data_IF_549619784500
#
_entry.id   IF_549619784500
#
_cell.length_a   1.000
_cell.length_b   1.000
_cell.length_c   1.000
_cell.angle_alpha   90.00
_cell.angle_beta   90.00
_cell.angle_gamma   90.00
#
_symmetry.space_group_name_H-M   'P 1'
#
loop_
_entity.id
_entity.type
_entity.pdbx_description
1 polymer ?
#
# COMPACT_ATOMS: atom_id res chain seq x y z
N UNK A 1 2.14 -2.02 -4.68
CA UNK A 1 2.88 -1.86 -4.12
C UNK A 1 2.59 -1.71 -2.42
N UNK A 2 3.11 -2.14 -1.82
CA UNK A 2 2.64 -1.69 -0.36
C UNK A 2 3.79 -0.63 0.32
N UNK A 3 3.13 0.02 1.10
CA UNK A 3 3.10 1.25 2.20
C UNK A 3 3.79 0.74 3.46
N UNK A 4 4.91 1.16 3.97
CA UNK A 4 5.00 0.76 5.53
C UNK A 4 6.20 1.34 5.89
N UNK A 5 5.87 1.49 7.04
CA UNK A 5 7.01 2.42 8.08
C UNK A 5 8.69 2.04 8.23
N UNK A 6 9.99 2.68 7.74
CA UNK A 6 10.92 2.48 7.75
C UNK A 6 11.25 1.49 9.24
N UNK A 7 10.36 1.94 10.11
CA UNK A 7 10.63 1.19 11.63
C UNK A 7 10.53 -0.37 11.77
N UNK A 8 11.24 -1.16 12.45
CA UNK A 8 10.81 -2.28 12.55
C UNK A 8 9.68 -3.45 12.87
N UNK A 9 9.27 -3.80 12.21
CA UNK A 9 8.28 -4.67 12.74
C UNK A 9 8.33 -5.06 14.45
N UNK A 10 7.46 -5.12 14.67
CA UNK A 10 7.74 -5.82 16.40
C UNK A 10 8.23 -7.05 16.62
N UNK A 11 8.87 -6.91 17.49
CA UNK A 11 9.49 -8.28 17.95
C UNK A 11 9.09 -9.41 18.17
N UNK A 12 7.61 -9.74 17.94
CA UNK A 12 6.95 -10.79 18.24
C UNK A 12 6.74 -11.64 17.51
N UNK A 13 6.92 -11.25 15.87
CA UNK A 13 6.65 -12.00 14.76
C UNK A 13 5.47 -12.02 14.32
N UNK A 14 4.48 -11.04 14.78
CA UNK A 14 3.81 -10.69 14.08
C UNK A 14 3.77 -9.21 13.29
N UNK A 15 2.66 -8.95 12.22
CA UNK A 15 2.46 -8.21 11.30
C UNK A 15 1.04 -7.99 11.34
N UNK A 16 0.62 -6.73 11.36
CA UNK A 16 -0.44 -6.21 10.73
C UNK A 16 -0.70 -5.64 9.59
N UNK A 17 -1.67 -6.23 8.60
CA UNK A 17 -1.54 -5.70 7.05
C UNK A 17 -3.14 -5.49 6.95
N UNK A 18 -3.43 -4.18 6.84
CA UNK A 18 -4.72 -3.21 6.66
C UNK A 18 -4.91 -2.89 5.21
N UNK A 19 -6.25 -3.07 4.86
CA UNK A 19 -6.51 -2.62 3.45
C UNK A 19 -7.90 -1.59 3.59
N UNK A 20 -7.66 -1.01 2.05
CA UNK A 20 -8.74 0.16 2.41
C UNK A 20 -10.33 -0.61 1.87
N UNK A 21 -11.06 0.23 2.11
CA UNK A 21 -12.59 -0.75 1.50
C UNK A 21 -12.50 -0.78 0.12
N UNK A 22 -13.03 -1.95 -0.48
CA UNK A 22 -13.20 -2.62 -1.05
C UNK A 22 -12.97 -3.95 -1.35
N UNK A 23 -12.98 -4.28 -2.48
CA UNK A 23 -13.01 -6.31 -3.08
C UNK A 23 -11.39 -6.24 -3.44
N UNK A 24 -11.02 -5.05 -4.17
CA UNK A 24 -9.49 -5.50 -4.68
C UNK A 24 -8.31 -5.25 -3.43
N UNK A 25 -8.14 -4.64 -3.01
CA UNK A 25 -7.54 -4.67 -1.18
C UNK A 25 -7.57 -5.99 -0.39
N UNK A 26 -8.78 -5.90 -0.04
CA UNK A 26 -9.22 -7.50 0.32
C UNK A 26 -8.04 -8.65 -0.13
N UNK A 27 -8.23 -8.36 -1.26
CA UNK A 27 -7.65 -9.89 -2.15
C UNK A 27 -6.35 -9.77 -1.86
N UNK A 28 -6.15 -8.54 -2.15
CA UNK A 28 -4.68 -8.10 -2.35
C UNK A 28 -3.86 -8.58 -1.01
N UNK A 29 -4.89 -7.94 -0.01
CA UNK A 29 -3.78 -8.52 1.31
C UNK A 29 -4.04 -9.97 1.88
N UNK A 30 -4.60 -10.37 2.01
CA UNK A 30 -5.28 -11.92 1.41
C UNK A 30 -4.08 -12.79 1.38
N UNK A 31 -3.48 -12.33 -0.39
CA UNK A 31 -2.37 -12.92 -1.09
C UNK A 31 -0.90 -12.65 -0.26
N UNK A 32 -0.85 -11.53 0.40
CA UNK A 32 -0.03 -11.02 1.04
C UNK A 32 0.35 -11.60 2.24
N UNK A 33 -0.24 -12.20 3.07
CA UNK A 33 -0.76 -13.28 4.37
C UNK A 33 -0.19 -14.40 3.93
N UNK A 34 -0.56 -14.81 2.82
CA UNK A 34 -0.45 -16.14 2.15
C UNK A 34 1.02 -16.40 2.42
N UNK A 35 1.62 -15.33 1.08
CA UNK A 35 2.78 -14.81 1.16
C UNK A 35 3.69 -15.31 2.05
N UNK A 36 3.63 -14.10 3.00
CA UNK A 36 4.34 -14.49 4.01
C UNK A 36 4.49 -15.34 5.34
N UNK A 37 3.28 -15.82 5.35
CA UNK A 37 2.95 -16.51 6.17
C UNK A 37 3.85 -17.86 6.01
N UNK A 38 3.88 -18.06 4.64
CA UNK A 38 4.46 -19.51 3.68
C UNK A 38 5.97 -19.05 4.00
N UNK A 39 6.58 -17.69 3.23
CA UNK A 39 8.16 -17.75 3.46
C UNK A 39 8.83 -17.67 4.50
N UNK A 40 8.14 -16.98 5.74
CA UNK A 40 8.54 -16.82 6.96
C UNK A 40 7.62 -17.00 8.05
N UNK A 41 8.34 -17.15 9.19
CA UNK A 41 7.60 -17.17 10.46
C UNK A 41 7.10 -16.42 11.34
N UNK A 42 6.40 -15.31 10.54
CA UNK A 42 5.79 -14.12 10.99
C UNK A 42 4.55 -14.68 10.58
N UNK A 43 3.64 -14.30 11.89
CA UNK A 43 2.17 -14.06 11.77
C UNK A 43 1.68 -13.18 10.89
N UNK A 44 0.64 -13.25 10.44
CA UNK A 44 -0.30 -11.81 9.74
C UNK A 44 -1.43 -11.61 10.39
N UNK A 45 -1.91 -10.44 10.19
CA UNK A 45 -3.11 -10.32 11.10
C UNK A 45 -3.72 -9.34 10.01
N UNK A 46 -4.54 -9.60 9.44
CA UNK A 46 -5.46 -8.53 8.28
C UNK A 46 -6.58 -8.00 8.70
N UNK A 47 -6.70 -6.57 8.73
CA UNK A 47 -7.54 -5.74 8.96
C UNK A 47 -8.15 -5.24 7.44
N UNK A 48 -9.04 -5.74 7.17
CA UNK A 48 -9.76 -5.61 5.59
C UNK A 48 -10.62 -4.55 6.05
N UNK A 49 -10.75 -3.81 4.73
CA UNK A 49 -11.93 -2.90 4.80
C UNK A 49 -11.89 -1.89 6.03
N UNK A 50 -10.47 -0.96 5.78
CA UNK A 50 -10.15 -0.96 7.46
C UNK A 50 -10.15 1.28 7.38
N UNK A 51 -10.51 1.50 6.15
CA UNK A 51 -11.28 2.55 5.62
C UNK A 51 -10.76 3.27 4.60
N UNK A 52 -10.60 4.72 4.03
CA UNK A 52 -10.64 5.23 2.99
C UNK A 52 -8.82 5.39 3.27
N UNK A 53 -8.53 6.09 2.24
CA UNK A 53 -6.88 6.27 2.10
C UNK A 53 -6.56 7.15 3.03
N UNK A 54 -7.31 7.93 3.85
CA UNK A 54 -6.23 9.27 4.43
C UNK A 54 -6.40 8.42 6.13
N UNK A 55 -7.85 7.72 5.93
CA UNK A 55 -7.87 6.64 7.63
C UNK A 55 -7.09 6.09 7.54
N UNK A 56 -6.65 5.36 6.54
CA UNK A 56 -5.95 4.23 6.75
C UNK A 56 -4.12 4.20 6.69
N UNK A 57 -3.86 5.59 6.17
CA UNK A 57 -2.53 6.06 5.85
C UNK A 57 -2.26 6.77 7.42
N UNK A 58 -3.25 7.75 7.99
CA UNK A 58 -3.26 7.87 9.63
C UNK A 58 -3.11 6.45 10.65
N UNK A 59 -3.50 5.54 10.14
CA UNK A 59 -2.99 4.33 11.18
C UNK A 59 -1.94 3.89 10.89
N UNK A 60 -1.39 3.49 9.57
CA UNK A 60 -0.16 3.59 9.53
C UNK A 60 1.33 4.73 9.91
N UNK A 61 1.10 5.55 9.73
CA UNK A 61 1.68 6.73 10.65
C UNK A 61 1.29 6.82 12.18
N UNK A 62 0.69 6.10 12.64
CA UNK A 62 0.34 6.19 14.07
C UNK A 62 0.66 4.87 14.61
N UNK A 63 1.26 3.77 13.51
CA UNK A 63 2.05 2.34 14.08
C UNK A 63 0.85 1.67 14.33
N UNK A 64 -0.40 1.73 14.42
CA UNK A 64 -1.58 0.99 14.00
C UNK A 64 -1.70 -0.40 13.27
N UNK A 65 -1.14 -0.52 12.18
CA UNK A 65 -0.71 -1.26 11.37
C UNK A 65 0.36 -1.05 11.03
N UNK A 66 0.99 -2.31 10.30
CA UNK A 66 2.20 -2.02 9.64
C UNK A 66 2.12 -2.20 7.98
N UNK A 67 1.78 -2.65 7.37
CA UNK A 67 1.35 -2.44 6.09
C UNK A 67 0.03 -2.39 5.64
N UNK A 68 0.03 -1.35 4.34
CA UNK A 68 -1.19 -1.63 3.27
C UNK A 68 -0.65 -1.03 1.45
N UNK A 69 -1.29 -1.77 1.37
CA UNK A 69 -1.47 -2.02 -0.31
C UNK A 69 -1.85 -0.39 -0.67
N UNK A 70 -1.06 0.30 -1.64
CA UNK A 70 -1.12 1.60 -1.93
C UNK A 70 -1.06 1.96 -3.50
N UNK A 71 -2.13 2.64 -4.06
CA UNK A 71 -1.74 3.11 -5.63
C UNK A 71 -0.59 4.01 -5.85
N UNK A 72 0.26 3.99 -6.34
CA UNK A 72 1.55 4.70 -6.51
C UNK A 72 1.05 6.28 -7.16
N UNK A 73 0.23 6.26 -7.64
CA UNK A 73 -0.43 7.74 -7.87
C UNK A 73 -0.99 8.66 -6.87
N UNK A 74 -1.89 7.80 -5.85
CA UNK A 74 -2.56 8.01 -4.51
C UNK A 74 -1.31 8.87 -3.90
N UNK A 75 -0.43 7.98 -3.51
CA UNK A 75 0.74 8.15 -2.78
C UNK A 75 1.19 9.86 -2.95
N UNK A 76 1.48 9.82 -4.31
CA UNK A 76 2.26 10.71 -5.30
C UNK A 76 1.07 12.57 -5.00
N UNK A 77 -0.27 12.02 -5.25
CA UNK A 77 -1.29 13.09 -5.22
C UNK A 77 -1.81 13.92 -4.08
N UNK A 78 -2.17 12.43 -2.83
CA UNK A 78 -2.45 13.07 -1.69
C UNK A 78 -1.25 13.07 -0.51
N UNK A 79 -0.62 12.55 -0.97
CA UNK A 79 0.52 12.45 0.37
C UNK A 79 1.47 13.33 -0.21
N UNK A 80 1.98 13.17 -0.90
CA UNK A 80 3.22 14.11 -1.20
C UNK A 80 2.55 15.44 -1.53
N UNK A 81 1.42 15.51 -2.09
CA UNK A 81 0.92 16.63 -3.41
C UNK A 81 2.11 16.99 -4.12
N UNK A 82 2.12 16.50 -4.94
CA UNK A 82 2.60 16.46 -6.31
C UNK A 82 2.24 16.18 -7.31
N UNK A 83 2.63 16.52 -8.71
CA UNK A 83 2.01 15.55 -9.67
C UNK A 83 2.96 14.87 -10.51
N UNK A 84 2.50 13.66 -10.87
CA UNK A 84 3.51 12.96 -11.59
C UNK A 84 4.14 13.46 -12.41
N UNK A 85 5.85 12.66 -12.24
CA UNK A 85 6.98 13.40 -13.36
C UNK A 85 6.86 13.22 -14.75
N UNK A 86 5.94 12.02 -15.25
CA UNK A 86 5.68 11.66 -16.54
C UNK A 86 4.74 10.83 -16.30
N UNK A 87 4.56 10.16 -17.78
CA UNK A 87 3.70 8.72 -17.19
C UNK A 87 4.67 7.51 -17.63
N UNK A 88 5.32 7.73 -17.65
CA UNK A 88 6.43 6.53 -17.50
C UNK A 88 6.06 5.84 -15.71
N UNK A 89 5.83 4.75 -15.86
CA UNK A 89 5.59 4.17 -14.32
C UNK A 89 6.52 3.49 -13.42
N UNK A 90 8.01 3.12 -14.26
CA UNK A 90 9.00 3.24 -13.42
C UNK A 90 9.38 4.77 -12.49
N UNK A 91 8.88 5.57 -13.55
CA UNK A 91 10.10 6.88 -12.96
C UNK A 91 8.47 7.32 -12.13
N UNK A 92 7.74 7.46 -12.06
CA UNK A 92 6.42 7.90 -11.39
C UNK A 92 6.71 6.56 -9.99
N UNK A 93 7.15 5.23 -10.12
CA UNK A 93 7.08 4.43 -8.77
C UNK A 93 8.68 5.20 -7.92
N UNK A 94 9.27 5.64 -8.36
CA UNK A 94 10.63 6.26 -8.54
C UNK A 94 10.17 7.53 -7.73
N UNK A 95 9.80 8.43 -7.97
CA UNK A 95 9.17 9.62 -7.23
C UNK A 95 8.19 9.48 -5.89
N UNK A 96 7.39 8.24 -6.21
CA UNK A 96 6.74 7.71 -5.40
C UNK A 96 7.93 7.52 -3.62
N UNK A 97 8.46 6.48 -4.10
CA UNK A 97 9.38 5.98 -3.50
C UNK A 97 10.06 7.17 -2.63
N UNK A 98 10.84 8.10 -3.55
CA UNK A 98 11.80 8.61 -2.62
C UNK A 98 11.46 9.64 -2.17
N UNK A 99 10.11 10.11 -2.19
CA UNK A 99 9.23 11.04 -1.52
C UNK A 99 8.62 10.58 -0.14
N UNK A 100 8.28 9.44 -0.05
CA UNK A 100 7.48 8.97 1.05
C UNK A 100 9.02 8.53 1.86
N UNK A 101 10.07 8.06 1.36
CA UNK A 101 11.02 7.74 2.34
C UNK A 101 11.11 9.29 2.93
N UNK A 102 11.63 10.28 2.53
CA UNK A 102 12.16 11.31 2.80
C UNK A 102 10.86 12.12 3.65
N UNK A 103 9.87 12.18 3.22
CA UNK A 103 8.92 12.73 3.48
C UNK A 103 8.49 12.19 4.87
N UNK A 104 7.69 10.82 5.28
CA UNK A 104 7.55 10.19 6.21
C UNK A 104 8.17 9.22 6.72
N UNK A 105 9.44 9.11 5.92
CA UNK A 105 10.02 7.75 6.55
C UNK A 105 9.70 6.49 5.87
N UNK A 106 8.91 6.12 5.08
CA UNK A 106 8.18 4.63 4.83
C UNK A 106 8.38 4.43 3.55
N UNK A 107 8.27 2.81 2.74
CA UNK A 107 9.17 2.51 2.51
C UNK A 107 8.18 1.88 1.41
N UNK A 108 8.39 1.91 0.02
CA UNK A 108 7.38 1.85 -1.05
C UNK A 108 7.87 0.00 -1.48
N UNK A 109 7.47 -1.02 -1.10
CA UNK A 109 7.72 -2.07 -1.89
C UNK A 109 8.02 -2.30 -3.23
N UNK A 110 8.19 -3.30 -3.46
CA UNK A 110 8.47 -3.14 -5.45
C UNK A 110 6.59 -3.40 -5.41
N UNK A 111 6.63 -2.73 -6.97
CA UNK A 111 5.87 -2.65 -7.25
C UNK A 111 4.68 -4.54 -7.58
N UNK A 112 3.54 -4.50 -7.72
CA UNK A 112 3.03 -5.35 -8.18
C UNK A 112 3.32 -5.58 -9.80
N UNK A 113 3.45 -6.97 -9.98
CA UNK A 113 3.51 -7.46 -10.95
C UNK A 113 2.87 -7.24 -12.49
N UNK A 114 1.22 -7.52 -11.43
CA UNK A 114 -0.41 -7.04 -12.55
C UNK A 114 -0.59 -5.80 -13.18
N UNK A 115 -0.77 -5.10 -14.41
CA UNK A 115 -0.84 -4.47 -14.34
C UNK A 115 -2.02 -3.29 -14.29
N UNK A 116 -1.93 -2.38 -13.18
CA UNK A 116 -3.28 -2.05 -12.39
C UNK A 116 -3.31 -0.51 -12.35
N UNK A 117 -3.69 -0.35 -14.01
CA UNK A 117 -3.63 0.69 -13.98
C UNK A 117 -5.42 0.71 -13.76
N UNK A 118 -6.02 1.58 -13.94
CA UNK A 118 -6.93 1.65 -13.48
C UNK A 118 -8.07 1.90 -14.36
N UNK A 119 -7.83 1.43 -15.08
CA UNK A 119 -8.75 1.52 -15.38
C UNK A 119 -9.34 1.75 -15.50
N UNK A 120 -9.99 1.29 -15.37
CA UNK A 120 -11.02 1.34 -14.72
C UNK A 120 -11.90 1.29 -14.81
N UNK A 121 -11.95 0.99 -14.34
CA UNK A 121 -12.63 1.33 -13.51
C UNK A 121 -13.79 1.47 -13.47
N UNK A 122 -14.45 1.29 -14.51
CA UNK A 122 -15.81 1.82 -14.14
C UNK A 122 -16.26 1.02 -14.58
N UNK A 123 -17.44 1.02 -14.41
CA UNK A 123 -18.49 0.48 -14.38
C UNK A 123 -18.98 0.28 -15.17
N UNK A 124 -19.07 -0.32 -15.94
CA UNK A 124 -19.42 -0.12 -16.99
C UNK A 124 -20.92 0.26 -17.09
N UNK A 125 -21.47 -0.55 -16.80
CA UNK A 125 -22.49 -0.51 -16.85
C UNK A 125 -22.67 0.63 -16.30
N UNK A 126 -22.37 1.18 -16.70
CA UNK A 126 -22.25 2.20 -16.52
C UNK A 126 -22.35 2.29 -17.41
N UNK A 127 -22.08 1.96 -17.00
CA UNK A 127 -21.19 2.17 -18.24
C UNK A 127 -21.53 1.80 -18.19
#
# INVERSE_FOLDING_TARGET
MMLLPLANFNDKGEIVIAGKLGSEPEILINMYKLLIENETDLHVQLKPGLGKTSFVFNALKAGSIDIYPEFTGTAISEFLKEEAVNNNQEDVYNQAQEGMMEKFDMVLLNPMQYNNTYALAVSKKTG
#
